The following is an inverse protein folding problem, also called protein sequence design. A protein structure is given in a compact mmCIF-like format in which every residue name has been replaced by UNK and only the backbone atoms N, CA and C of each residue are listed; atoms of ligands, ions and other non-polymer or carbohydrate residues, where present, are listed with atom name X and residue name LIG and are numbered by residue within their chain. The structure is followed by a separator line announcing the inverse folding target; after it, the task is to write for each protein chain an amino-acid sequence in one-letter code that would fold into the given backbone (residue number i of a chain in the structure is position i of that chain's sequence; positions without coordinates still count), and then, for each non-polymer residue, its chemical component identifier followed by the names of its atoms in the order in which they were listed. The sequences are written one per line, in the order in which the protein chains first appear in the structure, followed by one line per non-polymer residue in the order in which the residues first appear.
data_IF_174965578213
#
_entry.id   IF_174965578213
#
_cell.length_a   1.000
_cell.length_b   1.000
_cell.length_c   1.000
_cell.angle_alpha   90.00
_cell.angle_beta   90.00
_cell.angle_gamma   90.00
#
_symmetry.space_group_name_H-M   'P 1'
#
loop_
_entity.id
_entity.type
_entity.pdbx_description
1 polymer ?
#
# COMPACT_ATOMS: atom_id res chain seq x y z
N UNK A 1 13.90 17.90 -17.93
CA UNK A 1 12.33 17.49 -17.55
C UNK A 1 12.48 18.35 -16.28
N UNK A 2 11.21 19.17 -16.19
CA UNK A 2 10.86 19.89 -15.59
C UNK A 2 9.74 19.35 -14.60
N UNK A 3 10.06 19.63 -13.00
CA UNK A 3 8.99 19.06 -11.99
C UNK A 3 7.63 18.71 -11.97
N UNK A 4 7.32 19.87 -13.13
CA UNK A 4 5.94 20.05 -13.04
C UNK A 4 5.31 18.87 -13.86
N UNK A 5 5.71 18.73 -14.69
CA UNK A 5 5.71 17.48 -16.14
C UNK A 5 5.67 16.49 -15.10
N UNK A 6 6.83 15.94 -14.33
CA UNK A 6 7.20 14.98 -13.65
C UNK A 6 6.06 14.49 -12.97
N UNK A 7 6.00 15.45 -11.52
CA UNK A 7 5.01 15.10 -10.63
C UNK A 7 3.41 15.30 -11.32
N UNK A 8 3.06 15.67 -12.85
CA UNK A 8 1.74 15.54 -13.53
C UNK A 8 1.59 13.90 -13.58
N UNK A 9 2.88 13.61 -14.18
CA UNK A 9 3.23 12.12 -15.06
C UNK A 9 2.59 10.88 -13.61
N UNK A 10 3.09 11.71 -12.32
CA UNK A 10 3.29 10.72 -11.27
C UNK A 10 1.54 10.70 -10.83
N UNK A 11 1.03 12.05 -10.72
CA UNK A 11 -0.72 11.67 -10.63
C UNK A 11 -1.64 11.17 -11.42
N UNK A 12 -1.25 11.28 -12.51
CA UNK A 12 -1.95 10.52 -13.67
C UNK A 12 -1.99 8.96 -13.97
N UNK A 13 -1.11 8.47 -13.17
CA UNK A 13 -0.99 7.23 -13.15
C UNK A 13 -2.23 6.45 -12.33
N UNK A 14 -2.76 5.61 -13.35
CA UNK A 14 -3.54 5.00 -12.18
C UNK A 14 -3.40 3.60 -11.79
N UNK A 15 -2.60 2.91 -12.57
CA UNK A 15 -1.99 1.75 -11.66
C UNK A 15 -0.97 1.37 -11.15
N UNK A 16 -0.33 0.21 -10.81
CA UNK A 16 1.23 0.48 -10.13
C UNK A 16 2.16 0.05 -11.39
N UNK A 17 1.59 -0.22 -12.47
CA UNK A 17 2.66 -1.31 -13.35
C UNK A 17 3.16 0.33 -14.41
N UNK A 18 2.11 1.44 -14.03
CA UNK A 18 2.43 2.92 -14.93
C UNK A 18 3.76 3.19 -13.91
N UNK A 19 3.26 3.53 -12.78
CA UNK A 19 4.26 3.57 -12.10
C UNK A 19 5.80 3.11 -11.73
N UNK A 20 5.67 2.29 -12.14
CA UNK A 20 6.68 1.37 -11.96
C UNK A 20 7.62 1.49 -13.48
N UNK A 21 6.62 1.72 -14.36
CA UNK A 21 7.49 1.68 -15.77
C UNK A 21 8.50 3.34 -15.72
N UNK A 22 7.39 4.02 -15.25
CA UNK A 22 7.73 5.98 -14.92
C UNK A 22 9.13 6.07 -14.22
N UNK A 23 9.32 4.57 -12.71
CA UNK A 23 10.15 4.78 -12.20
C UNK A 23 11.61 4.32 -12.96
N UNK A 24 11.43 3.68 -13.41
CA UNK A 24 12.48 3.32 -14.39
C UNK A 24 12.94 3.80 -15.16
N UNK A 25 11.57 4.40 -16.01
CA UNK A 25 12.79 5.58 -17.03
C UNK A 25 13.12 6.86 -16.27
N UNK A 26 12.91 7.25 -15.61
CA UNK A 26 13.82 8.35 -14.42
C UNK A 26 14.95 8.28 -13.90
N UNK A 27 14.80 6.19 -13.02
CA UNK A 27 16.31 5.99 -13.00
C UNK A 27 17.24 5.80 -14.09
N UNK A 28 16.61 5.40 -15.43
CA UNK A 28 17.69 5.32 -16.56
C UNK A 28 18.07 6.44 -16.88
N UNK A 29 17.55 7.84 -16.70
CA UNK A 29 17.49 8.63 -17.09
C UNK A 29 18.43 9.91 -15.98
N UNK A 30 18.16 9.98 -15.00
CA UNK A 30 18.75 10.66 -14.03
C UNK A 30 19.42 9.95 -12.53
N UNK A 31 19.45 8.45 -12.74
CA UNK A 31 20.19 7.15 -12.00
C UNK A 31 19.18 8.16 -10.45
N UNK A 32 19.53 8.09 -9.70
CA UNK A 32 19.32 7.98 -8.29
C UNK A 32 17.97 8.70 -8.34
N UNK A 33 16.84 8.40 -7.69
CA UNK A 33 15.98 9.74 -7.50
C UNK A 33 15.80 10.86 -6.60
N UNK A 34 15.58 11.91 -7.07
CA UNK A 34 15.85 13.02 -5.56
C UNK A 34 14.56 12.59 -4.37
N UNK A 35 15.25 12.75 -2.93
CA UNK A 35 14.10 12.95 -2.18
C UNK A 35 12.92 12.84 -2.26
N UNK A 36 12.50 14.09 -2.96
CA UNK A 36 11.12 14.45 -3.03
C UNK A 36 10.29 13.75 -4.16
N UNK A 37 10.62 13.50 -5.19
CA UNK A 37 10.10 12.47 -6.28
C UNK A 37 10.12 11.58 -5.69
N UNK A 38 11.18 10.77 -5.25
CA UNK A 38 10.77 9.22 -4.38
C UNK A 38 9.22 9.41 -3.70
N UNK A 39 8.89 10.15 -2.51
CA UNK A 39 8.24 10.19 -1.57
C UNK A 39 6.95 10.48 -2.31
N UNK A 40 6.55 11.25 -3.38
CA UNK A 40 5.84 11.52 -4.04
C UNK A 40 5.40 9.97 -4.85
N UNK A 41 6.35 9.54 -5.30
CA UNK A 41 5.68 8.26 -5.78
C UNK A 41 5.07 6.80 -5.42
N UNK A 42 5.98 7.12 -3.51
CA UNK A 42 5.73 5.84 -2.48
C UNK A 42 4.25 6.60 -2.01
N UNK A 43 3.63 8.00 -1.80
CA UNK A 43 2.61 8.40 -1.89
C UNK A 43 1.42 8.14 -2.48
N UNK A 44 1.61 8.02 -4.25
CA UNK A 44 1.16 7.94 -4.99
C UNK A 44 0.82 6.06 -4.98
N UNK A 45 2.29 5.35 -4.77
CA UNK A 45 1.81 4.04 -4.89
C UNK A 45 0.65 3.59 -3.36
N UNK A 46 0.76 4.24 -2.83
CA UNK A 46 -0.39 3.68 -1.30
C UNK A 46 -1.33 4.00 -2.15
N UNK A 47 -1.92 5.66 -3.00
CA UNK A 47 -2.88 5.53 -2.91
C UNK A 47 -3.46 4.79 -4.24
N UNK A 48 -2.75 4.19 -5.04
CA UNK A 48 -3.16 3.28 -5.61
C UNK A 48 -3.64 2.11 -4.89
N UNK A 49 -3.08 1.50 -4.19
CA UNK A 49 -2.96 0.23 -3.30
C UNK A 49 -4.14 0.41 -2.58
N UNK A 50 -4.25 1.26 -2.33
CA UNK A 50 -5.81 1.27 -1.52
C UNK A 50 -7.36 1.92 -2.04
N UNK A 51 -7.49 1.70 -3.19
CA UNK A 51 -8.30 1.18 -4.28
C UNK A 51 -8.65 -0.31 -5.06
N UNK A 52 -7.61 -1.04 -4.29
CA UNK A 52 -8.00 -2.33 -4.66
C UNK A 52 -9.19 -3.27 -4.40
N UNK A 53 -9.83 -4.01 -4.72
CA UNK A 53 -10.75 -4.42 -4.45
C UNK A 53 -10.95 -5.45 -3.11
N UNK A 54 -9.42 -6.10 -2.85
CA UNK A 54 -9.94 -6.23 -1.27
C UNK A 54 -9.60 -5.25 -0.08
N UNK A 55 -9.50 -3.76 -0.58
CA UNK A 55 -10.26 -2.88 0.69
C UNK A 55 -11.21 -2.29 0.48
N UNK A 56 -11.73 -1.93 1.74
CA UNK A 56 -13.11 -1.52 2.00
C UNK A 56 -13.32 -0.53 2.13
N UNK A 57 -12.42 0.02 3.05
CA UNK A 57 -12.00 1.60 3.60
C UNK A 57 -10.62 1.76 3.73
N UNK A 58 -9.81 2.73 3.75
CA UNK A 58 -8.88 3.39 4.46
C UNK A 58 -9.28 4.43 5.06
N UNK A 59 -8.53 4.41 6.46
CA UNK A 59 -9.40 5.92 7.45
C UNK A 59 -7.99 5.89 8.29
N UNK A 60 -7.82 7.77 8.09
CA UNK A 60 -7.02 8.35 8.96
C UNK A 60 -7.39 9.27 10.15
N UNK A 61 -6.75 8.07 11.37
CA UNK A 61 -7.90 8.22 12.60
C UNK A 61 -6.73 8.87 13.63
N UNK A 62 -6.35 9.82 13.12
CA UNK A 62 -4.98 10.96 14.08
C UNK A 62 -4.06 9.96 14.51
N UNK A 63 -2.75 10.01 13.86
CA UNK A 63 -1.27 9.34 14.03
C UNK A 63 -1.73 8.15 13.66
N UNK A 64 -2.83 7.51 13.43
CA UNK A 64 -2.89 6.14 12.92
C UNK A 64 -3.57 6.06 11.60
N UNK A 65 -3.34 4.72 10.59
CA UNK A 65 -4.27 4.54 9.88
C UNK A 65 -4.82 3.39 9.94
N UNK A 66 -5.90 3.52 9.79
CA UNK A 66 -7.08 2.05 9.48
C UNK A 66 -7.49 1.52 8.19
N UNK A 67 -6.77 0.38 7.65
CA UNK A 67 -7.21 -0.09 7.16
C UNK A 67 -7.79 -1.53 7.27
N UNK A 68 -9.25 -1.27 6.69
CA UNK A 68 -10.44 -2.10 6.65
C UNK A 68 -10.79 -3.29 5.63
N UNK A 69 -10.39 -4.27 5.52
CA UNK A 69 -10.31 -5.29 4.54
C UNK A 69 -11.97 -5.96 4.15
N UNK A 70 -12.23 -6.00 2.79
CA UNK A 70 -13.65 -6.45 2.78
C UNK A 70 -14.34 -7.74 3.32
N UNK A 71 -15.36 -8.39 3.76
CA UNK A 71 -15.83 -9.60 4.49
C UNK A 71 -15.40 -10.40 3.50
N UNK A 72 -15.36 -10.51 2.26
CA UNK A 72 -15.06 -11.82 1.35
C UNK A 72 -13.96 -11.59 1.68
N UNK A 73 -12.60 -10.55 1.69
CA UNK A 73 -11.24 -11.17 1.56
C UNK A 73 -10.82 -11.25 3.31
N UNK A 74 -11.40 -11.02 4.19
CA UNK A 74 -11.25 -11.67 5.82
C UNK A 74 -11.80 -12.82 6.12
N UNK A 75 -12.39 -13.37 5.24
CA UNK A 75 -12.92 -14.61 5.49
C UNK A 75 -11.87 -16.06 4.42
N UNK A 76 -11.46 -15.41 3.70
CA UNK A 76 -10.47 -16.57 2.76
C UNK A 76 -8.81 -16.18 3.36
N UNK A 77 -8.78 -15.02 3.82
CA UNK A 77 -7.66 -15.31 4.52
C UNK A 77 -6.88 -15.98 5.08
N UNK A 78 -5.45 -16.42 5.24
CA UNK A 78 -5.27 -17.07 6.72
C UNK A 78 -4.68 -16.35 8.13
N UNK A 79 -5.42 -15.98 8.31
CA UNK A 79 -5.40 -15.36 10.07
C UNK A 79 -3.46 -15.22 9.70
N UNK A 80 -3.41 -16.27 9.92
CA UNK A 80 -1.62 -17.00 11.08
C UNK A 80 -0.59 -16.21 9.98
N UNK A 81 -0.89 -15.78 8.74
CA UNK A 81 0.16 -15.62 7.88
C UNK A 81 -0.18 -14.16 8.00
N UNK A 82 -1.48 -13.54 8.37
CA UNK A 82 -1.35 -12.13 8.01
C UNK A 82 -1.27 -11.53 9.56
N UNK A 83 -0.63 -12.46 10.62
CA UNK A 83 -0.63 -11.60 12.12
C UNK A 83 1.01 -12.03 11.46
N UNK A 84 1.62 -12.80 10.99
CA UNK A 84 3.30 -12.87 10.90
C UNK A 84 3.69 -11.99 10.26
N UNK A 85 3.05 -11.73 9.10
CA UNK A 85 2.93 -10.47 8.10
C UNK A 85 3.10 -8.84 8.54
N UNK A 86 2.41 -8.97 9.21
CA UNK A 86 1.52 -7.63 10.09
C UNK A 86 3.03 -7.23 11.17
N UNK A 87 3.42 -8.79 12.04
CA UNK A 87 4.14 -8.19 12.72
C UNK A 87 5.62 -7.89 12.54
N UNK A 88 5.59 -8.68 11.43
CA UNK A 88 7.18 -9.09 10.89
C UNK A 88 7.71 -7.15 10.46
N UNK A 89 6.31 -6.20 9.65
CA UNK A 89 6.55 -4.78 9.47
C UNK A 89 6.68 -4.01 10.56
N UNK A 90 5.74 -4.42 11.36
CA UNK A 90 5.57 -3.05 12.10
C UNK A 90 5.68 -3.51 13.88
N UNK A 91 6.51 -2.38 14.63
CA UNK A 91 6.16 -2.53 15.56
C UNK A 91 4.81 -2.34 16.49
N UNK A 92 4.05 -3.18 16.94
CA UNK A 92 2.65 -3.09 17.84
C UNK A 92 2.02 -2.88 16.68
N UNK A 93 1.42 -3.47 15.95
CA UNK A 93 0.64 -2.99 15.09
C UNK A 93 -0.71 -3.60 15.77
N UNK A 94 -1.72 -3.46 15.52
CA UNK A 94 -3.29 -3.62 15.78
C UNK A 94 -4.37 -4.44 14.43
N UNK A 95 -4.68 -5.89 15.46
CA UNK A 95 -5.50 -5.86 14.50
C UNK A 95 -6.64 -6.31 14.97
N UNK A 96 -8.12 -5.72 14.54
CA UNK A 96 -9.50 -5.95 15.06
C UNK A 96 -10.25 -6.78 13.94
N UNK A 97 -11.51 -7.58 14.61
CA UNK A 97 -12.14 -8.32 13.33
C UNK A 97 -13.34 -7.41 13.77
N UNK A 98 -14.03 -6.98 13.16
CA UNK A 98 -15.49 -6.00 13.13
C UNK A 98 -16.18 -6.07 12.26
N UNK A 99 -17.22 -6.79 12.67
CA UNK A 99 -18.77 -7.08 11.30
C UNK A 99 -18.14 -7.97 9.96
N UNK A 100 -17.28 -8.71 10.88
CA UNK A 100 -16.86 -9.89 9.80
C UNK A 100 -15.63 -8.63 8.87
N UNK A 101 -14.82 -8.10 9.44
CA UNK A 101 -13.88 -7.55 7.91
C UNK A 101 -12.87 -7.13 9.21
N UNK A 102 -11.60 -7.76 8.61
CA UNK A 102 -10.48 -7.63 9.58
C UNK A 102 -9.72 -5.85 9.29
N UNK A 103 -9.45 -5.33 10.87
CA UNK A 103 -9.28 -4.01 10.42
C UNK A 103 -7.54 -4.25 11.21
N UNK A 104 -6.86 -3.44 10.17
CA UNK A 104 -5.40 -3.57 10.78
C UNK A 104 -5.15 -1.70 10.76
N UNK A 105 -4.74 -1.43 12.53
CA UNK A 105 -4.48 -0.37 12.57
C UNK A 105 -2.58 -0.02 12.72
N UNK A 106 -2.51 0.90 11.97
CA UNK A 106 -0.68 1.42 11.87
C UNK A 106 -0.75 2.75 12.38
N UNK A 107 0.21 2.61 13.25
CA UNK A 107 0.74 4.18 13.64
C UNK A 107 1.98 5.07 12.53
N UNK A 108 1.33 5.68 12.38
CA UNK A 108 2.03 6.53 11.09
C UNK A 108 3.10 7.19 11.76
N UNK A 109 4.35 6.64 12.24
CA UNK A 109 5.59 6.89 12.67
C UNK A 109 6.49 6.29 11.99
N UNK A 110 7.76 6.87 11.51
CA UNK A 110 9.30 6.66 11.05
C UNK A 110 8.59 6.32 9.61
N UNK A 111 9.40 4.78 9.61
CA UNK A 111 9.43 4.66 7.89
C UNK A 111 7.66 3.94 7.80
N UNK A 112 6.52 3.96 8.02
CA UNK A 112 5.63 3.39 8.18
C UNK A 112 5.55 3.39 6.61
N UNK A 113 4.99 4.67 5.84
CA UNK A 113 4.60 4.52 4.61
C UNK A 113 5.10 3.50 3.81
N UNK A 114 6.54 3.07 3.27
CA UNK A 114 6.99 1.88 2.95
C UNK A 114 6.84 0.71 3.12
N UNK A 115 6.64 0.36 4.51
CA UNK A 115 6.29 -0.67 5.69
C UNK A 115 4.58 -0.99 5.04
N UNK A 116 3.71 0.01 4.76
CA UNK A 116 2.22 -0.53 4.35
C UNK A 116 2.36 -0.37 3.21
N UNK A 117 3.48 0.13 2.49
CA UNK A 117 2.94 -0.38 0.87
C UNK A 117 3.34 -1.78 0.53
N UNK A 118 4.59 -2.38 0.91
CA UNK A 118 4.42 -3.75 1.18
C UNK A 118 3.59 -4.35 2.05
N UNK A 119 3.30 -3.90 2.76
CA UNK A 119 2.41 -4.95 3.61
C UNK A 119 0.84 -4.86 2.42
N UNK A 120 0.42 -3.83 1.61
CA UNK A 120 -0.43 -3.85 0.87
C UNK A 120 -0.05 -4.64 -0.71
N UNK A 121 1.30 -4.82 -1.06
CA UNK A 121 1.66 -5.54 -2.16
C UNK A 121 1.25 -7.32 -1.55
N UNK A 122 1.65 -7.47 -0.39
CA UNK A 122 2.26 -8.80 -0.17
C UNK A 122 0.53 -9.51 -0.06
N UNK A 123 -0.63 -8.47 0.56
CA UNK A 123 -2.01 -8.62 0.37
C UNK A 123 -2.89 -8.90 -1.19
N UNK A 124 -2.45 -8.34 -1.94
CA UNK A 124 -2.73 -8.10 -3.43
C UNK A 124 -2.14 -9.13 -3.68
N UNK A 125 -0.98 -10.02 -3.83
CA UNK A 125 -0.71 -11.25 -4.11
C UNK A 125 -1.78 -12.29 -3.78
N UNK A 126 -2.14 -11.81 -2.22
CA UNK A 126 -2.76 -13.18 -1.58
C UNK A 126 -4.05 -13.14 -2.45
N UNK A 127 -4.37 -11.89 -2.47
CA UNK A 127 -5.83 -11.64 -3.23
C UNK A 127 -5.65 -12.17 -4.82
N UNK A 128 -5.25 -12.00 -5.24
CA UNK A 128 -4.77 -12.44 -6.65
C UNK A 128 -4.69 -13.88 -6.76
N UNK A 129 -3.87 -14.40 -5.83
CA UNK A 129 -3.89 -16.47 -5.68
C UNK A 129 -5.04 -16.61 -5.46
N UNK A 130 -5.73 -16.11 -4.29
CA UNK A 130 -7.33 -17.09 -3.93
C UNK A 130 -8.13 -16.54 -5.00
N UNK A 131 -8.15 -15.93 -5.75
CA UNK A 131 -9.26 -15.78 -7.56
C UNK A 131 -8.69 -16.49 -8.45
N UNK A 132 -7.85 -17.71 -7.99
CA UNK A 132 -7.07 -18.16 -9.36
C UNK A 132 -7.30 -19.53 -8.96
N UNK A 133 -7.81 -19.92 -7.57
CA UNK A 133 -8.15 -21.38 -7.04
C UNK A 133 -9.52 -21.79 -7.71
#
# INVERSE_FOLDING_TARGET
MEKLNLYQRIYKAQHLTQLQSLEKELKDLYGTLPREVNNIVLKRKYEILCTQPFIDEVKDAGGYVQIMLTQEFSAHIAGDQLFELVNRLFDKPQLKYIKNEIVIMIQTIGQWLPHTIELLNELKKMDEQSRHQ
#
